data_IF_701611705402
#
_entry.id   IF_701611705402
#
_cell.length_a   1.000
_cell.length_b   1.000
_cell.length_c   1.000
_cell.angle_alpha   90.00
_cell.angle_beta   90.00
_cell.angle_gamma   90.00
#
_symmetry.space_group_name_H-M   'P 1'
#
loop_
_entity.id
_entity.type
_entity.pdbx_description
1 polymer ?
#
# COMPACT_ATOMS: atom_id res chain seq x y z
N UNK A 1 19.91 1.59 -42.96
CA UNK A 1 19.42 3.37 -43.18
C UNK A 1 17.84 3.45 -43.15
N UNK A 2 16.75 2.05 -44.02
CA UNK A 2 15.89 2.24 -44.06
C UNK A 2 14.77 1.52 -43.16
N UNK A 3 14.95 1.32 -41.86
CA UNK A 3 14.19 1.16 -40.87
C UNK A 3 13.35 2.10 -40.26
N UNK A 4 14.09 3.36 -39.92
CA UNK A 4 14.05 4.57 -39.60
C UNK A 4 12.20 5.14 -39.80
N UNK A 5 12.41 5.01 -41.37
CA UNK A 5 10.84 5.73 -42.19
C UNK A 5 9.71 5.23 -42.05
N UNK A 6 9.83 3.95 -41.63
CA UNK A 6 8.16 3.10 -41.03
C UNK A 6 7.17 3.71 -40.29
N UNK A 7 7.92 4.05 -38.94
CA UNK A 7 7.30 3.86 -38.11
C UNK A 7 6.62 5.36 -37.67
N UNK A 8 6.67 6.92 -38.46
CA UNK A 8 6.17 7.39 -38.23
C UNK A 8 4.77 7.55 -38.98
N UNK A 9 5.13 6.95 -39.90
CA UNK A 9 3.55 6.81 -40.92
C UNK A 9 2.90 5.94 -40.25
N UNK A 10 2.89 3.92 -39.75
CA UNK A 10 1.87 3.66 -39.00
C UNK A 10 1.68 4.12 -38.21
N UNK A 11 2.51 5.35 -37.46
CA UNK A 11 1.77 6.39 -35.97
C UNK A 11 0.64 6.89 -36.27
N UNK A 12 1.01 7.63 -37.13
CA UNK A 12 -0.12 8.72 -37.79
C UNK A 12 -1.42 7.90 -38.40
N UNK A 13 -1.39 6.72 -39.16
CA UNK A 13 -2.28 5.91 -39.36
C UNK A 13 -3.17 5.56 -38.15
N UNK A 14 -2.82 5.15 -36.86
CA UNK A 14 -3.20 4.70 -35.92
C UNK A 14 -4.46 5.41 -35.23
N UNK A 15 -4.22 6.70 -35.60
CA UNK A 15 -5.08 7.84 -34.59
C UNK A 15 -5.86 8.65 -35.97
N UNK A 16 -6.03 8.17 -37.21
CA UNK A 16 -7.01 8.89 -38.07
C UNK A 16 -8.32 8.01 -38.44
N UNK A 17 -9.68 8.81 -38.20
CA UNK A 17 -10.80 7.67 -39.00
C UNK A 17 -10.62 7.05 -40.05
N UNK A 18 -10.67 5.96 -39.69
CA UNK A 18 -10.24 4.90 -41.01
C UNK A 18 -11.66 4.19 -41.70
N UNK A 19 -10.70 3.59 -42.96
CA UNK A 19 -12.05 2.58 -43.98
C UNK A 19 -11.91 1.39 -43.00
N UNK A 20 -13.17 0.60 -43.39
CA UNK A 20 -13.51 -0.97 -42.53
C UNK A 20 -12.15 -1.79 -43.44
N UNK A 21 -11.60 -1.71 -44.34
CA UNK A 21 -10.91 -2.66 -44.64
C UNK A 21 -9.44 -2.56 -44.22
N UNK A 22 -9.04 -1.32 -43.63
CA UNK A 22 -7.83 -1.16 -42.96
C UNK A 22 -7.83 -1.26 -41.39
N UNK A 23 -8.83 -1.05 -41.04
CA UNK A 23 -9.33 -2.12 -39.70
C UNK A 23 -9.00 -3.48 -39.71
N UNK A 24 -10.02 -4.04 -41.07
CA UNK A 24 -9.40 -5.64 -40.87
C UNK A 24 -8.09 -6.11 -40.94
N UNK A 25 -7.26 -5.47 -41.54
CA UNK A 25 -5.42 -5.44 -41.21
C UNK A 25 -4.76 -5.44 -39.66
N UNK A 26 -5.36 -4.47 -38.91
CA UNK A 26 -4.91 -4.26 -37.56
C UNK A 26 -5.55 -5.62 -36.99
N UNK A 27 -6.75 -5.89 -36.70
CA UNK A 27 -6.65 -6.90 -36.19
C UNK A 27 -6.39 -7.91 -36.38
N UNK A 28 -5.99 -8.18 -37.41
CA UNK A 28 -5.61 -9.52 -38.17
C UNK A 28 -3.57 -9.64 -37.42
N UNK A 29 -2.84 -8.20 -37.72
CA UNK A 29 -1.80 -8.43 -37.45
C UNK A 29 -1.64 -7.20 -36.07
N UNK A 30 -2.11 -7.80 -35.21
CA UNK A 30 -2.32 -6.25 -34.58
C UNK A 30 -1.18 -6.28 -33.37
N UNK A 31 0.04 -7.40 -32.91
CA UNK A 31 0.95 -7.06 -32.16
C UNK A 31 2.15 -6.61 -32.81
N UNK A 32 2.31 -6.53 -34.20
CA UNK A 32 2.93 -5.36 -34.95
C UNK A 32 3.12 -3.99 -34.61
N UNK A 33 1.60 -3.48 -34.14
CA UNK A 33 1.54 -2.20 -33.44
C UNK A 33 1.74 -2.10 -32.43
N UNK A 34 1.64 -2.94 -31.43
CA UNK A 34 2.15 -2.73 -29.81
C UNK A 34 3.38 -1.76 -29.77
N UNK A 35 4.46 -2.18 -29.59
CA UNK A 35 5.84 -1.04 -29.65
C UNK A 35 5.48 0.19 -29.62
N UNK A 36 4.52 0.60 -31.04
CA UNK A 36 4.43 2.16 -31.60
C UNK A 36 3.32 2.75 -30.52
N UNK A 37 2.23 1.80 -30.41
CA UNK A 37 0.93 2.09 -29.38
C UNK A 37 1.47 2.48 -28.08
N UNK A 38 2.69 2.09 -27.22
CA UNK A 38 3.00 1.57 -25.78
C UNK A 38 3.89 2.67 -25.80
N UNK A 39 4.84 3.02 -27.02
CA UNK A 39 5.88 4.25 -26.86
C UNK A 39 4.66 5.27 -26.88
N UNK A 40 3.51 5.77 -27.64
CA UNK A 40 2.65 6.89 -26.95
C UNK A 40 1.64 6.66 -25.38
N UNK A 41 1.47 5.93 -25.54
CA UNK A 41 1.24 5.61 -23.58
C UNK A 41 2.26 6.19 -22.72
N UNK A 42 3.64 5.62 -23.21
CA UNK A 42 4.48 6.11 -22.29
C UNK A 42 4.97 7.56 -22.43
N UNK A 43 4.52 8.53 -23.23
CA UNK A 43 4.18 9.62 -23.36
C UNK A 43 3.16 10.51 -22.40
N UNK A 44 2.57 9.74 -22.20
CA UNK A 44 1.16 10.10 -20.90
C UNK A 44 0.29 10.79 -22.53
N UNK A 45 0.16 10.34 -23.55
CA UNK A 45 -0.86 10.55 -24.57
C UNK A 45 -2.13 9.98 -23.94
N UNK A 46 -2.99 10.74 -23.49
CA UNK A 46 -4.41 10.27 -23.30
C UNK A 46 -5.27 9.61 -24.07
N UNK A 47 -5.27 9.83 -25.66
CA UNK A 47 -5.84 9.36 -26.67
C UNK A 47 -4.95 7.91 -27.24
N UNK A 48 -4.10 7.51 -26.56
CA UNK A 48 -3.43 6.42 -26.86
C UNK A 48 -3.87 5.06 -27.27
N UNK A 49 -4.72 5.09 -26.52
CA UNK A 49 -5.89 3.69 -26.87
C UNK A 49 -7.30 4.17 -27.13
N UNK A 50 -7.41 5.53 -26.84
CA UNK A 50 -8.73 5.75 -27.03
C UNK A 50 -9.20 6.00 -28.64
N UNK A 51 -8.23 5.97 -29.78
CA UNK A 51 -8.48 6.23 -30.85
C UNK A 51 -8.52 4.70 -31.81
N UNK A 52 -8.26 3.42 -30.96
CA UNK A 52 -7.86 2.26 -31.78
C UNK A 52 -8.96 1.86 -32.01
N UNK A 53 -9.02 0.42 -33.31
CA UNK A 53 -10.12 -0.15 -33.29
C UNK A 53 -10.51 -1.21 -32.05
N UNK A 54 -11.86 -1.62 -32.40
CA UNK A 54 -12.08 -2.42 -31.22
C UNK A 54 -11.60 -3.71 -30.48
N UNK A 55 -11.03 -3.90 -31.39
CA UNK A 55 -9.97 -5.54 -31.63
C UNK A 55 -8.96 -4.98 -30.64
N UNK A 56 -8.53 -4.02 -30.84
CA UNK A 56 -7.18 -3.54 -29.70
C UNK A 56 -7.58 -3.02 -28.92
N UNK A 57 -8.78 -2.42 -28.42
CA UNK A 57 -9.83 -2.01 -27.23
C UNK A 57 -9.39 -3.12 -26.08
N UNK A 58 -10.21 -4.21 -26.67
CA UNK A 58 -9.92 -5.45 -25.91
C UNK A 58 -9.34 -6.34 -26.13
N UNK A 59 -7.92 -6.14 -27.06
CA UNK A 59 -6.88 -7.05 -26.91
C UNK A 59 -6.28 -6.61 -25.11
N UNK A 60 -6.07 -8.08 -24.52
CA UNK A 60 -5.76 -8.13 -22.82
C UNK A 60 -4.18 -7.96 -22.94
N UNK A 61 -3.32 -8.33 -23.38
CA UNK A 61 -2.04 -8.31 -23.62
C UNK A 61 -1.80 -6.71 -24.13
N UNK A 62 -2.36 -6.08 -24.70
CA UNK A 62 -1.82 -4.92 -25.12
C UNK A 62 -2.42 -3.68 -24.10
N UNK A 63 -3.86 -4.36 -23.17
CA UNK A 63 -4.19 -3.60 -22.22
C UNK A 63 -3.69 -3.73 -21.07
N UNK A 64 -3.29 -4.42 -21.03
CA UNK A 64 -2.01 -4.79 -19.45
C UNK A 64 -1.36 -4.19 -19.49
N UNK A 65 -0.53 -4.23 -20.90
CA UNK A 65 0.80 -3.48 -21.06
C UNK A 65 0.36 -1.76 -20.85
N UNK A 66 -0.50 -1.25 -21.37
CA UNK A 66 -0.70 -0.11 -21.18
C UNK A 66 -1.28 0.63 -19.69
N UNK A 67 -1.80 -0.57 -18.95
CA UNK A 67 -2.06 0.05 -17.84
C UNK A 67 -0.75 -0.20 -16.95
N UNK A 68 0.18 -0.73 -17.21
CA UNK A 68 1.43 -1.35 -16.60
C UNK A 68 2.15 0.54 -16.80
N UNK A 69 1.92 0.85 -17.98
CA UNK A 69 2.66 2.71 -18.07
C UNK A 69 1.84 3.34 -17.75
N UNK A 70 0.84 3.43 -17.91
CA UNK A 70 -0.44 4.46 -17.38
C UNK A 70 -1.66 4.04 -17.43
N UNK A 71 -1.77 3.85 -15.40
CA UNK A 71 -2.98 3.11 -15.99
C UNK A 71 -4.16 3.84 -15.88
N UNK A 72 -4.63 5.14 -16.26
CA UNK A 72 -5.49 5.88 -16.73
C UNK A 72 -6.08 5.51 -18.05
N UNK A 73 -5.24 4.78 -18.84
CA UNK A 73 -5.62 4.03 -20.02
C UNK A 73 -6.35 3.40 -20.26
N UNK A 74 -6.69 2.42 -18.89
CA UNK A 74 -8.00 1.68 -18.48
C UNK A 74 -9.03 2.01 -19.09
N UNK A 75 -9.19 3.39 -19.36
CA UNK A 75 -10.64 4.23 -19.26
C UNK A 75 -10.94 4.30 -20.58
N UNK A 76 -9.89 3.84 -21.79
CA UNK A 76 -10.52 3.82 -23.04
C UNK A 76 -10.34 2.09 -23.61
N UNK A 77 -10.39 1.41 -22.50
CA UNK A 77 -10.28 0.02 -23.24
C UNK A 77 -11.45 0.00 -23.51
N UNK A 78 -11.91 -1.15 -24.71
CA UNK A 78 -13.16 -1.89 -24.41
C UNK A 78 -14.53 -2.29 -23.18
N UNK A 79 -15.86 -1.80 -23.19
CA UNK A 79 -16.61 -2.92 -22.42
C UNK A 79 -16.55 -3.84 -21.71
N UNK A 80 -16.14 -4.61 -22.49
CA UNK A 80 -15.90 -5.72 -22.76
C UNK A 80 -14.77 -6.25 -21.71
N UNK A 81 -14.19 -5.44 -21.27
CA UNK A 81 -12.99 -5.45 -20.65
C UNK A 81 -13.10 -4.82 -19.55
N UNK A 82 -14.15 -3.94 -19.25
CA UNK A 82 -14.50 -2.97 -18.28
C UNK A 82 -15.58 -4.06 -17.21
N UNK A 83 -16.00 -5.22 -18.13
CA UNK A 83 -16.83 -6.15 -17.50
C UNK A 83 -16.05 -7.46 -17.49
N UNK A 84 -15.18 -8.02 -17.33
CA UNK A 84 -13.98 -8.96 -17.46
C UNK A 84 -13.42 -9.17 -15.90
N UNK A 85 -14.29 -9.34 -14.78
CA UNK A 85 -13.69 -9.66 -13.98
C UNK A 85 -12.48 -10.71 -13.84
N UNK A 86 -12.33 -11.36 -14.87
CA UNK A 86 -10.73 -12.47 -15.03
C UNK A 86 -9.84 -11.41 -15.14
N UNK A 87 -9.74 -10.63 -16.04
CA UNK A 87 -9.14 -9.82 -16.63
C UNK A 87 -8.30 -8.44 -15.71
N UNK A 88 -9.70 -7.82 -15.09
CA UNK A 88 -9.26 -7.25 -13.92
C UNK A 88 -9.16 -7.45 -12.78
N UNK A 89 -9.28 -8.55 -12.09
CA UNK A 89 -8.67 -8.92 -11.06
C UNK A 89 -7.17 -9.20 -11.48
N UNK A 90 -6.83 -9.71 -12.47
CA UNK A 90 -5.07 -9.52 -12.75
C UNK A 90 -4.60 -7.89 -13.03
N UNK A 91 -5.56 -7.44 -13.47
CA UNK A 91 -4.89 -5.87 -13.39
C UNK A 91 -4.72 -5.10 -12.14
N UNK A 92 -6.10 -5.23 -11.11
CA UNK A 92 -5.98 -4.63 -9.73
C UNK A 92 -4.35 -5.31 -8.69
N UNK A 93 -3.80 -6.50 -9.32
CA UNK A 93 -2.04 -7.31 -8.61
C UNK A 93 -1.32 -6.14 -9.23
N UNK A 94 -1.57 -5.50 -10.54
CA UNK A 94 -0.44 -4.22 -10.95
C UNK A 94 -0.59 -3.23 -10.03
N UNK A 95 -1.90 -2.67 -10.32
CA UNK A 95 -2.34 -1.19 -10.37
C UNK A 95 -3.94 -1.20 -9.70
N UNK A 96 -4.42 -1.12 -8.41
CA UNK A 96 -5.36 -1.32 -8.31
C UNK A 96 -6.07 0.11 -8.63
N UNK A 97 -5.84 1.41 -8.67
CA UNK A 97 -6.86 2.61 -9.26
C UNK A 97 -7.62 2.15 -10.51
N UNK A 98 -7.33 1.09 -11.32
CA UNK A 98 -7.84 0.59 -12.17
C UNK A 98 -9.53 0.28 -11.91
N UNK A 99 -9.60 0.41 -10.95
CA UNK A 99 -11.05 0.21 -10.45
C UNK A 99 -12.20 1.22 -10.31
N UNK A 100 -11.14 2.07 -10.72
CA UNK A 100 -11.94 3.67 -10.98
C UNK A 100 -12.36 3.55 -12.56
N UNK A 101 -12.73 2.57 -13.17
CA UNK A 101 -13.15 2.22 -14.79
C UNK A 101 -13.89 1.50 -14.99
N UNK A 102 -13.56 0.31 -14.16
CA UNK A 102 -14.58 -0.76 -14.38
C UNK A 102 -16.00 -0.92 -14.47
N UNK A 103 -16.81 -1.02 -14.92
CA UNK A 103 -18.23 -1.10 -15.03
C UNK A 103 -18.92 -1.28 -13.96
N UNK A 104 -20.18 -0.55 -13.56
CA UNK A 104 -21.04 -0.40 -12.35
C UNK A 104 -21.17 -1.61 -12.17
N UNK A 105 -21.53 -2.81 -12.83
CA UNK A 105 -22.53 -4.19 -12.72
C UNK A 105 -21.05 -4.75 -11.51
N UNK A 106 -19.79 -4.88 -11.96
CA UNK A 106 -18.07 -5.39 -11.48
C UNK A 106 -18.30 -4.60 -10.01
N UNK A 107 -18.37 -3.20 -9.78
CA UNK A 107 -18.28 -2.33 -8.28
C UNK A 107 -20.00 -2.92 -7.54
N UNK A 108 -20.74 -3.62 -8.12
CA UNK A 108 -22.02 -4.01 -7.37
C UNK A 108 -21.74 -5.10 -6.76
N UNK A 109 -20.98 -6.57 -7.83
CA UNK A 109 -20.60 -7.83 -7.65
C UNK A 109 -19.54 -7.87 -6.01
N UNK A 110 -20.43 -8.34 -5.05
CA UNK A 110 -20.43 -9.01 -3.63
C UNK A 110 -19.04 -9.40 -3.60
N UNK A 111 -18.98 -10.28 -4.02
CA UNK A 111 -17.80 -11.16 -4.42
C UNK A 111 -16.41 -10.83 -4.81
N UNK A 112 -16.76 -10.58 -5.93
CA UNK A 112 -15.56 -9.64 -6.56
C UNK A 112 -14.81 -8.61 -6.24
N UNK A 113 -15.88 -7.74 -5.46
CA UNK A 113 -15.03 -6.65 -4.35
C UNK A 113 -14.53 -7.00 -3.25
N UNK A 114 -14.76 -8.13 -2.74
CA UNK A 114 -14.66 -8.89 -1.32
C UNK A 114 -12.97 -9.53 -2.06
N UNK A 115 -12.86 -9.97 -2.99
CA UNK A 115 -11.44 -10.38 -3.86
C UNK A 115 -10.67 -8.95 -3.41
N UNK A 116 -11.53 -8.30 -4.16
CA UNK A 116 -10.46 -6.86 -4.64
C UNK A 116 -9.95 -6.28 -3.50
N UNK A 117 -10.74 -5.92 -2.47
CA UNK A 117 -10.44 -5.65 -1.07
C UNK A 117 -9.12 -6.51 -0.51
N UNK A 118 -8.98 -8.02 -0.89
CA UNK A 118 -8.12 -8.70 -0.52
C UNK A 118 -6.70 -8.72 -1.18
N UNK A 119 -6.84 -8.51 -2.27
CA UNK A 119 -5.75 -7.61 -2.79
C UNK A 119 -5.27 -6.73 -2.35
N UNK A 120 -5.99 -5.22 -2.65
CA UNK A 120 -5.83 -4.37 -1.86
C UNK A 120 -6.80 -3.11 -1.29
N UNK A 121 -6.59 -3.31 0.27
CA UNK A 121 -7.48 -3.03 1.27
C UNK A 121 -8.16 -1.36 0.35
N UNK A 122 -7.73 -0.73 0.00
CA UNK A 122 -8.35 0.77 -0.60
C UNK A 122 -8.86 0.66 -1.61
N UNK A 123 -9.37 -0.86 -2.17
CA UNK A 123 -10.61 -1.06 -3.25
C UNK A 123 -11.91 -1.00 -2.92
N UNK A 124 -12.25 -0.86 -1.37
CA UNK A 124 -13.84 -0.76 -0.79
C UNK A 124 -13.96 0.56 -1.39
N UNK A 125 -13.32 1.79 -1.53
CA UNK A 125 -13.41 3.00 -1.67
C UNK A 125 -14.02 3.01 -3.24
N UNK A 126 -14.36 2.18 -4.28
CA UNK A 126 -14.75 2.00 -5.38
C UNK A 126 -15.95 1.15 -5.30
N UNK A 127 -16.53 0.45 -4.61
CA UNK A 127 -17.62 -0.16 -4.21
C UNK A 127 -18.99 0.55 -4.83
N UNK A 128 -19.69 0.53 -5.50
CA UNK A 128 -21.00 0.71 -5.41
C UNK A 128 -21.73 1.44 -4.07
N UNK A 129 -22.57 2.14 -4.19
CA UNK A 129 -23.41 2.83 -3.01
C UNK A 129 -24.07 1.74 -2.35
N UNK A 130 -24.40 0.89 -3.24
CA UNK A 130 -25.74 -0.40 -2.55
C UNK A 130 -25.10 -1.17 -1.95
N UNK A 131 -23.93 -1.47 -1.93
CA UNK A 131 -22.80 -2.48 -1.14
C UNK A 131 -22.41 -1.94 0.05
N UNK A 132 -21.73 -0.48 -0.47
CA UNK A 132 -21.65 0.76 1.27
C UNK A 132 -22.80 0.49 1.97
N UNK A 133 -23.81 0.82 1.52
CA UNK A 133 -25.34 0.50 2.43
C UNK A 133 -25.55 -0.70 2.79
N UNK A 134 -25.31 -2.13 2.41
CA UNK A 134 -25.37 -3.47 2.56
C UNK A 134 -24.96 -3.55 4.35
N UNK A 135 -25.44 -3.91 4.92
CA UNK A 135 -25.22 -4.54 5.91
C UNK A 135 -24.38 -5.47 6.68
N UNK A 136 -25.05 -6.84 5.68
CA UNK A 136 -23.96 -7.76 5.85
C UNK A 136 -22.35 -7.51 5.42
N UNK A 137 -22.32 -7.17 4.03
CA UNK A 137 -21.42 -6.64 3.65
C UNK A 137 -20.40 -6.09 4.46
N UNK A 138 -20.48 -4.43 4.83
CA UNK A 138 -19.95 -4.00 5.66
C UNK A 138 -19.63 -4.58 6.94
N UNK A 139 -20.44 -5.53 7.44
CA UNK A 139 -19.89 -5.79 8.75
C UNK A 139 -19.01 -6.51 8.19
N UNK A 140 -18.67 -7.30 7.28
CA UNK A 140 -17.81 -7.97 6.84
C UNK A 140 -16.52 -7.37 6.73
N UNK A 141 -16.43 -6.47 6.27
CA UNK A 141 -15.58 -5.39 5.55
C UNK A 141 -14.59 -4.88 7.09
N UNK A 142 -15.82 -4.18 7.73
CA UNK A 142 -15.70 -3.71 9.04
C UNK A 142 -14.86 -4.63 10.15
N UNK A 143 -14.93 -5.81 10.00
CA UNK A 143 -14.18 -7.15 10.73
C UNK A 143 -13.38 -7.49 10.58
N UNK A 144 -12.81 -7.36 9.23
CA UNK A 144 -11.37 -7.32 8.65
C UNK A 144 -10.53 -6.12 8.81
N UNK A 145 -11.03 -5.23 8.50
CA UNK A 145 -10.14 -4.06 9.12
C UNK A 145 -11.11 -2.37 9.54
N UNK A 146 -11.24 -2.58 10.53
CA UNK A 146 -12.17 -1.35 11.18
C UNK A 146 -12.06 0.13 10.77
N UNK A 147 -11.14 0.65 9.59
CA UNK A 147 -10.67 1.75 8.89
C UNK A 147 -11.77 1.60 7.80
N UNK A 148 -12.46 0.17 7.20
CA UNK A 148 -13.19 0.30 6.34
C UNK A 148 -15.12 1.04 6.72
N UNK A 149 -14.84 1.33 8.39
CA UNK A 149 -15.71 2.18 9.06
C UNK A 149 -16.36 3.46 7.91
N UNK A 150 -15.22 3.67 7.43
CA UNK A 150 -15.20 5.40 6.87
C UNK A 150 -16.15 5.86 5.34
N UNK A 151 -16.21 4.50 5.04
CA UNK A 151 -16.53 4.08 3.55
C UNK A 151 -18.54 3.57 3.89
N UNK A 152 -18.43 3.16 4.73
CA UNK A 152 -20.18 2.25 5.23
C UNK A 152 -21.00 4.13 5.09
N UNK A 153 -22.10 3.66 4.52
CA UNK A 153 -22.73 4.80 4.65
C UNK A 153 -23.31 5.17 5.75
N UNK A 154 -23.75 6.79 5.87
CA UNK A 154 -24.49 7.11 7.17
C UNK A 154 -25.43 6.45 7.98
N UNK A 155 -25.95 5.50 7.48
CA UNK A 155 -27.38 4.68 8.13
C UNK A 155 -26.51 3.94 8.80
N UNK A 156 -25.84 3.20 8.08
CA UNK A 156 -25.13 2.02 8.60
C UNK A 156 -23.95 2.22 10.18
N UNK A 157 -23.21 3.24 9.77
CA UNK A 157 -22.27 3.87 10.18
C UNK A 157 -22.94 4.32 11.85
N UNK A 158 -24.31 4.87 11.67
CA UNK A 158 -24.83 5.28 12.97
C UNK A 158 -25.41 4.12 13.79
N UNK A 159 -25.68 2.71 13.50
CA UNK A 159 -25.68 1.53 14.09
C UNK A 159 -25.07 1.30 15.14
N UNK A 160 -24.96 0.99 16.25
CA UNK A 160 -24.07 0.69 17.59
C UNK A 160 -23.66 -0.75 16.87
N UNK A 161 -23.95 -1.75 16.31
CA UNK A 161 -23.10 -3.20 15.92
C UNK A 161 -22.00 -2.74 14.64
N UNK A 162 -21.70 -1.44 14.26
CA UNK A 162 -21.09 -1.14 13.52
C UNK A 162 -19.78 -0.07 14.11
N UNK A 163 -20.57 1.44 14.96
CA UNK A 163 -20.03 2.57 15.07
C UNK A 163 -18.58 1.62 16.48
N UNK A 164 -19.60 1.22 17.51
CA UNK A 164 -18.85 0.60 18.92
C UNK A 164 -17.35 0.07 18.63
N UNK A 165 -17.73 -1.31 17.75
CA UNK A 165 -16.28 -2.00 17.74
C UNK A 165 -15.19 -1.41 16.47
N UNK A 166 -15.59 -0.28 15.74
CA UNK A 166 -15.09 0.37 14.86
C UNK A 166 -14.34 1.88 15.74
N UNK A 167 -14.78 2.70 16.41
CA UNK A 167 -14.49 3.67 17.32
C UNK A 167 -13.55 3.14 18.39
N UNK A 168 -13.93 1.71 19.06
CA UNK A 168 -12.94 1.30 20.12
C UNK A 168 -11.35 0.55 19.13
N UNK A 169 -11.64 0.42 18.12
CA UNK A 169 -10.41 0.12 17.48
C UNK A 169 -9.82 0.98 17.08
N UNK A 170 -10.09 2.24 16.91
CA UNK A 170 -9.86 3.44 16.25
C UNK A 170 -10.69 4.84 16.45
N UNK A 171 -10.61 5.33 17.87
CA UNK A 171 -11.31 6.41 18.23
C UNK A 171 -11.02 7.95 16.67
N UNK A 172 -10.12 7.72 15.88
CA UNK A 172 -9.96 8.62 14.96
C UNK A 172 -11.29 8.26 13.83
N UNK A 173 -12.13 7.15 14.12
CA UNK A 173 -12.73 7.17 12.84
C UNK A 173 -14.39 8.04 13.87
N UNK A 174 -13.96 8.28 14.49
CA UNK A 174 -15.37 9.98 14.92
C UNK A 174 -15.44 10.88 13.75
N UNK A 175 -14.04 11.05 13.17
CA UNK A 175 -14.15 11.81 12.27
C UNK A 175 -15.21 11.49 10.84
N UNK A 176 -15.33 10.72 10.98
CA UNK A 176 -15.95 9.87 9.98
C UNK A 176 -17.58 9.74 9.69
N UNK A 177 -18.05 9.56 10.88
CA UNK A 177 -19.17 9.22 11.90
C UNK A 177 -19.82 10.54 11.55
N UNK A 178 -21.72 9.99 11.56
CA UNK A 178 -22.60 11.03 10.86
C UNK A 178 -23.15 11.83 12.57
N UNK A 179 -23.61 12.93 12.32
CA UNK A 179 -23.61 13.84 12.93
C UNK A 179 -24.25 13.44 14.64
N UNK A 180 -25.52 12.15 14.66
CA UNK A 180 -25.91 11.74 15.63
C UNK A 180 -24.67 10.72 16.49
N UNK A 181 -24.34 10.28 15.50
CA UNK A 181 -22.80 9.47 16.41
C UNK A 181 -21.58 10.95 17.00
N UNK A 182 -21.35 11.32 16.32
CA UNK A 182 -20.72 12.94 16.70
C UNK A 182 -21.36 13.70 18.15
N UNK A 183 -22.98 13.32 18.27
CA UNK A 183 -23.16 13.97 19.12
C UNK A 183 -23.65 13.25 20.71
N UNK A 184 -23.59 11.71 20.23
CA UNK A 184 -23.88 10.69 21.27
C UNK A 184 -22.34 10.68 21.96
N UNK A 185 -22.79 11.45 23.32
CA UNK A 185 -22.02 10.87 24.23
C UNK A 185 -20.92 9.67 24.77
N UNK A 186 -22.26 8.49 24.52
CA UNK A 186 -21.47 7.22 24.52
C UNK A 186 -20.22 7.07 23.55
N UNK A 187 -20.87 7.33 21.95
CA UNK A 187 -19.91 6.78 21.45
C UNK A 187 -18.55 7.58 21.26
N UNK A 188 -18.83 9.09 21.41
CA UNK A 188 -17.70 9.74 21.92
C UNK A 188 -16.58 9.49 22.90
N UNK A 189 -16.75 9.22 23.91
CA UNK A 189 -16.28 8.18 25.04
C UNK A 189 -15.85 6.94 24.87
N UNK A 190 -16.25 6.44 23.99
CA UNK A 190 -15.79 5.02 23.38
C UNK A 190 -14.58 5.56 22.45
N UNK A 191 -14.91 6.57 21.61
CA UNK A 191 -13.27 7.29 20.39
C UNK A 191 -12.47 7.81 21.55
N UNK A 192 -13.01 8.54 22.10
CA UNK A 192 -11.81 9.21 23.07
C UNK A 192 -11.01 8.54 24.30
N UNK A 193 -11.64 7.12 24.53
CA UNK A 193 -10.76 6.16 25.47
C UNK A 193 -9.72 5.31 24.27
N UNK A 194 -10.06 5.39 23.10
CA UNK A 194 -9.77 4.69 21.62
C UNK A 194 -8.33 5.76 21.82
N UNK A 195 -8.51 6.65 21.32
CA UNK A 195 -7.73 7.76 20.81
C UNK A 195 -8.52 9.18 21.25
N UNK A 196 -7.22 9.66 22.28
CA UNK A 196 -7.76 10.63 23.21
C UNK A 196 -7.88 12.04 22.16
N UNK A 197 -7.15 12.21 20.57
CA UNK A 197 -7.66 12.98 19.95
C UNK A 197 -9.11 13.34 19.23
N UNK A 198 -9.45 11.81 19.08
CA UNK A 198 -11.29 11.57 19.02
C UNK A 198 -11.56 13.26 19.30
N UNK A 199 -11.32 13.73 20.64
CA UNK A 199 -12.71 14.76 21.36
C UNK A 199 -12.58 15.90 20.16
N UNK A 200 -11.50 16.09 19.15
CA UNK A 200 -11.49 17.27 18.25
C UNK A 200 -12.86 16.96 17.43
N UNK A 201 -13.27 15.91 17.07
CA UNK A 201 -14.29 15.53 15.97
C UNK A 201 -15.76 15.23 16.95
N UNK A 202 -15.50 15.23 17.99
CA UNK A 202 -16.95 15.09 19.21
C UNK A 202 -17.75 16.80 18.58
N UNK A 203 -19.22 16.55 18.66
CA UNK A 203 -20.12 18.21 18.20
C UNK A 203 -19.59 18.58 19.22
N UNK A 204 -19.48 20.10 19.03
CA UNK A 204 -19.21 21.55 19.87
C UNK A 204 -20.13 21.56 21.26
N UNK A 205 -21.12 21.05 21.21
CA UNK A 205 -22.24 20.56 22.46
C UNK A 205 -21.69 19.56 23.90
N UNK A 206 -20.49 18.64 23.20
CA UNK A 206 -20.40 18.00 24.18
C UNK A 206 -19.10 18.13 24.88
N UNK A 207 -18.31 19.18 24.20
CA UNK A 207 -16.77 19.66 24.69
C UNK A 207 -17.07 20.51 25.58
N UNK A 208 -17.98 20.72 26.45
CA UNK A 208 -18.91 21.36 28.11
C UNK A 208 -19.22 20.36 28.84
N UNK A 209 -19.51 19.17 28.34
CA UNK A 209 -19.86 18.12 29.02
C UNK A 209 -18.66 17.85 30.26
N UNK A 210 -19.43 17.94 31.63
CA UNK A 210 -18.08 17.91 32.30
C UNK A 210 -16.69 16.65 32.55
N UNK A 211 -17.80 15.18 31.86
CA UNK A 211 -17.16 13.87 31.90
C UNK A 211 -16.68 13.56 30.33
N UNK A 212 -16.80 14.28 29.34
CA UNK A 212 -15.89 14.60 28.03
C UNK A 212 -14.81 15.11 28.42
N UNK A 213 -15.02 16.11 29.02
CA UNK A 213 -14.00 17.63 29.56
C UNK A 213 -12.86 16.49 30.38
N UNK A 214 -13.49 16.11 31.11
CA UNK A 214 -12.51 15.23 32.09
C UNK A 214 -11.42 14.16 31.16
N UNK A 215 -12.00 13.62 30.48
CA UNK A 215 -11.63 12.56 29.52
C UNK A 215 -10.22 13.04 28.63
N UNK A 216 -10.70 14.34 28.11
CA UNK A 216 -10.18 15.21 27.40
C UNK A 216 -8.97 15.92 28.21
N UNK A 217 -8.93 15.93 29.68
CA UNK A 217 -7.88 16.16 30.39
C UNK A 217 -6.77 15.30 30.43
N UNK A 218 -7.10 14.01 30.20
CA UNK A 218 -5.72 12.83 30.61
C UNK A 218 -5.92 12.79 29.15
N UNK A 219 -5.06 13.69 28.39
CA UNK A 219 -4.10 13.96 26.99
C UNK A 219 -2.45 13.82 27.60
N UNK A 220 -2.01 12.93 27.03
CA UNK A 220 -0.96 13.37 26.76
C UNK A 220 -0.75 14.50 26.07
N UNK A 221 -0.08 15.47 26.45
CA UNK A 221 0.19 16.94 24.85
C UNK A 221 0.59 16.55 24.18
N UNK A 222 0.09 16.05 22.80
CA UNK A 222 1.03 15.74 21.62
C UNK A 222 1.97 16.70 21.99
N UNK A 223 2.85 16.25 21.70
CA UNK A 223 4.50 16.95 21.66
C UNK A 223 3.97 17.97 20.12
N UNK A 224 4.38 19.24 20.10
CA UNK A 224 4.04 20.11 19.35
C UNK A 224 4.37 19.43 17.45
N UNK A 225 3.93 20.04 17.00
CA UNK A 225 4.31 18.82 15.58
C UNK A 225 5.41 19.85 15.17
N UNK A 226 6.18 20.71 15.61
CA UNK A 226 7.56 21.69 15.12
C UNK A 226 8.38 21.31 16.09
N UNK A 227 8.52 20.17 17.20
CA UNK A 227 9.59 19.59 17.83
C UNK A 227 9.88 18.65 16.76
N UNK A 228 8.53 17.12 16.63
CA UNK A 228 9.53 16.46 15.33
C UNK A 228 10.04 17.41 14.36
N UNK A 229 9.29 18.13 13.45
CA UNK A 229 9.75 18.95 12.55
C UNK A 229 11.27 19.36 12.91
N UNK A 230 12.02 19.95 13.79
CA UNK A 230 12.89 20.60 14.15
C UNK A 230 13.49 19.27 14.46
N UNK A 231 13.26 18.22 15.60
CA UNK A 231 14.19 17.20 15.57
C UNK A 231 14.65 16.30 14.31
N UNK A 232 13.66 15.86 13.63
CA UNK A 232 14.64 15.31 12.03
C UNK A 232 15.28 16.15 11.40
N UNK A 233 14.75 17.15 11.25
CA UNK A 233 15.11 18.45 10.39
C UNK A 233 16.95 18.00 11.30
N UNK A 234 17.13 18.26 12.14
CA UNK A 234 18.60 18.27 12.80
C UNK A 234 19.28 17.27 12.92
N UNK A 235 18.97 16.11 12.79
CA UNK A 235 19.22 14.99 12.97
C UNK A 235 18.74 14.15 11.66
N UNK A 236 18.39 13.77 10.44
CA UNK A 236 18.40 13.22 9.71
C UNK A 236 18.14 14.16 8.40
N UNK A 237 17.98 15.48 8.26
CA UNK A 237 17.99 16.12 7.31
C UNK A 237 19.01 16.82 6.58
N UNK A 238 19.63 16.68 5.77
CA UNK A 238 20.40 17.33 4.71
C UNK A 238 20.26 18.33 3.45
N UNK A 239 20.83 19.15 3.29
CA UNK A 239 20.74 20.48 2.14
C UNK A 239 22.32 20.38 1.61
N UNK A 240 21.81 19.66 -0.16
CA UNK A 240 23.26 19.75 -1.03
C UNK A 240 23.00 21.43 -1.73
N UNK A 241 24.66 21.99 -1.29
CA UNK A 241 24.66 23.01 -1.88
C UNK A 241 25.05 23.46 -3.12
N UNK A 242 24.57 22.32 -4.08
CA UNK A 242 24.54 22.19 -5.31
C UNK A 242 23.68 22.72 -6.39
N UNK A 243 24.08 23.84 -7.19
CA UNK A 243 21.96 23.86 -8.22
C UNK A 243 21.56 22.45 -8.52
N UNK A 244 20.76 22.79 -7.58
CA UNK A 244 19.24 21.85 -8.51
C UNK A 244 19.37 20.68 -7.67
N UNK A 245 20.37 19.99 -6.25
CA UNK A 245 19.91 19.30 -5.45
C UNK A 245 19.22 19.60 -3.77
N UNK A 246 18.14 18.90 -4.12
CA UNK A 246 16.80 19.64 -3.29
C UNK A 246 17.35 19.25 -1.33
N UNK A 247 16.36 19.13 -0.42
CA UNK A 247 16.72 18.58 0.88
C UNK A 247 16.75 17.08 0.76
N UNK A 248 17.15 15.93 1.52
CA UNK A 248 17.35 14.69 1.16
C UNK A 248 17.38 14.16 3.01
N UNK A 249 16.98 13.18 3.20
CA UNK A 249 17.25 12.57 4.28
C UNK A 249 18.72 11.45 4.25
N UNK A 250 19.49 12.15 5.02
CA UNK A 250 20.76 11.84 5.27
C UNK A 250 21.03 11.01 6.87
N UNK A 251 21.98 10.59 7.22
CA UNK A 251 22.52 9.36 8.34
C UNK A 251 21.66 8.30 8.53
N UNK A 252 22.17 7.22 8.92
CA UNK A 252 21.74 6.13 9.81
C UNK A 252 20.92 6.71 11.03
N UNK A 253 20.02 5.49 11.72
CA UNK A 253 19.57 5.51 12.70
C UNK A 253 20.63 5.81 13.81
N UNK A 254 20.34 6.89 14.54
CA UNK A 254 21.52 7.55 15.62
C UNK A 254 21.49 7.16 17.46
N UNK A 255 20.07 6.88 17.63
CA UNK A 255 20.04 7.23 18.98
C UNK A 255 19.04 5.43 19.63
N UNK A 256 18.58 4.83 18.85
CA UNK A 256 18.05 3.88 19.17
C UNK A 256 18.76 2.28 18.45
N UNK A 257 19.69 2.00 17.97
CA UNK A 257 20.06 1.00 17.83
C UNK A 257 20.69 -0.36 18.61
N UNK A 258 20.54 -0.41 19.98
CA UNK A 258 20.42 -1.10 20.66
C UNK A 258 19.47 -1.50 20.91
N UNK A 259 18.01 -1.22 20.24
CA UNK A 259 16.67 -1.96 20.25
C UNK A 259 16.66 -3.06 19.35
N UNK A 260 17.47 -2.88 18.53
CA UNK A 260 17.51 -4.03 17.49
C UNK A 260 17.79 -5.41 17.86
N UNK A 261 17.00 -6.38 17.69
CA UNK A 261 16.61 -7.76 17.36
C UNK A 261 17.28 -8.15 16.43
N UNK A 262 16.58 -7.74 15.14
CA UNK A 262 17.06 -8.25 14.34
C UNK A 262 16.80 -6.87 13.25
N UNK A 263 18.06 -6.91 12.17
CA UNK A 263 18.22 -5.86 11.55
C UNK A 263 18.73 -6.27 10.56
N UNK A 264 18.16 -6.75 8.97
CA UNK A 264 18.43 -7.87 7.75
C UNK A 264 18.18 -6.92 7.19
N UNK A 265 19.48 -6.15 6.20
CA UNK A 265 19.53 -5.69 4.55
C UNK A 265 18.24 -6.25 4.03
N UNK A 266 17.71 -5.25 3.30
CA UNK A 266 16.46 -6.01 2.42
C UNK A 266 17.28 -6.58 1.11
N UNK A 267 16.79 -7.93 0.68
CA UNK A 267 17.49 -9.08 -0.04
C UNK A 267 16.64 -9.50 -1.41
N UNK A 268 17.27 -8.03 -2.32
CA UNK A 268 17.11 -8.13 -3.41
C UNK A 268 18.41 -8.16 -4.19
N UNK A 269 18.63 -8.97 -5.51
CA UNK A 269 19.83 -8.61 -6.04
C UNK A 269 19.41 -9.02 -7.26
N UNK A 270 20.05 -7.97 -8.72
CA UNK A 270 19.30 -8.30 -9.77
C UNK A 270 21.07 -9.27 -10.21
N UNK A 271 20.02 -10.26 -11.26
CA UNK A 271 21.15 -11.53 -11.63
C UNK A 271 20.72 -11.35 -13.17
N UNK A 272 21.87 -11.18 -13.95
CA UNK A 272 21.86 -11.63 -15.06
C UNK A 272 21.45 -13.29 -16.06
N UNK A 273 20.74 -12.93 -16.63
CA UNK A 273 20.15 -14.76 -16.99
C UNK A 273 20.62 -14.22 -18.52
N UNK A 274 20.52 -15.29 -19.75
CA UNK A 274 20.92 -15.41 -21.03
C UNK A 274 19.66 -16.50 -21.38
N UNK A 275 18.96 -16.05 -22.26
CA UNK A 275 17.45 -16.81 -22.68
C UNK A 275 18.22 -17.55 -23.70
N UNK A 276 18.65 -19.06 -23.33
CA UNK A 276 19.44 -20.03 -23.56
C UNK A 276 18.32 -20.69 -25.09
N UNK A 277 17.64 -20.49 -25.82
CA UNK A 277 16.88 -20.71 -26.74
C UNK A 277 16.74 -19.60 -27.73
N UNK A 278 17.17 -18.44 -27.32
CA UNK A 278 17.33 -17.40 -28.36
C UNK A 278 18.63 -17.31 -29.22
N UNK A 279 19.80 -17.77 -28.22
CA UNK A 279 21.33 -18.01 -28.48
C UNK A 279 21.18 -18.63 -30.09
N UNK A 280 20.44 -19.55 -30.19
CA UNK A 280 20.36 -20.45 -31.54
C UNK A 280 20.29 -19.81 -32.50
N UNK A 281 19.43 -18.23 -32.62
CA UNK A 281 19.43 -17.46 -33.38
C UNK A 281 20.45 -15.77 -33.59
N UNK A 282 21.04 -15.83 -32.42
CA UNK A 282 22.11 -14.42 -32.31
C UNK A 282 21.51 -13.76 -31.92
N UNK A 283 20.10 -13.80 -31.46
CA UNK A 283 19.79 -12.89 -30.85
C UNK A 283 20.31 -12.75 -29.13
N UNK A 284 20.98 -11.80 -28.52
CA UNK A 284 21.39 -11.68 -27.48
C UNK A 284 20.34 -10.56 -26.88
N UNK A 285 19.16 -11.24 -25.97
CA UNK A 285 18.23 -10.55 -25.10
C UNK A 285 19.14 -10.81 -23.90
N UNK A 286 19.17 -9.66 -23.28
CA UNK A 286 20.05 -10.01 -21.86
C UNK A 286 18.65 -9.48 -20.59
N UNK A 287 17.99 -10.76 -20.05
CA UNK A 287 17.04 -10.98 -19.13
C UNK A 287 17.98 -10.63 -17.63
N UNK A 288 17.83 -9.59 -17.15
CA UNK A 288 17.84 -8.68 -15.78
C UNK A 288 16.88 -10.01 -14.50
N UNK A 289 16.54 -10.61 -13.86
CA UNK A 289 15.75 -11.42 -13.23
C UNK A 289 16.24 -10.69 -11.55
N UNK A 290 15.19 -9.91 -10.93
CA UNK A 290 15.87 -10.20 -9.09
C UNK A 290 15.37 -11.08 -8.77
N UNK A 291 16.27 -11.85 -8.23
CA UNK A 291 16.18 -12.82 -7.26
C UNK A 291 16.02 -12.31 -5.84
N UNK A 292 15.25 -13.14 -5.07
CA UNK A 292 15.49 -12.55 -3.35
C UNK A 292 16.34 -12.95 -3.54
N UNK A 293 17.71 -12.15 -2.96
CA UNK A 293 18.91 -12.89 -2.58
C UNK A 293 18.36 -14.32 -0.90
N UNK A 294 18.37 -14.99 -1.56
CA UNK A 294 18.60 -16.45 -0.45
C UNK A 294 20.07 -16.15 -0.48
N UNK A 295 20.16 -15.23 0.40
CA UNK A 295 22.41 -15.23 0.32
C UNK A 295 22.06 -16.55 1.73
N UNK A 296 23.20 -17.48 1.55
CA UNK A 296 22.90 -19.39 2.51
C UNK A 296 22.95 -18.75 3.75
N UNK A 297 23.04 -17.40 4.20
CA UNK A 297 23.41 -16.87 5.56
C UNK A 297 21.83 -16.66 6.03
N UNK A 298 20.81 -16.49 5.56
CA UNK A 298 19.46 -15.99 5.34
C UNK A 298 18.53 -16.71 5.62
N UNK A 299 18.15 -17.94 6.16
CA UNK A 299 16.89 -19.05 5.53
C UNK A 299 16.26 -19.36 7.09
N UNK A 300 16.48 -18.38 7.35
CA UNK A 300 15.88 -17.99 8.90
C UNK A 300 13.79 -17.58 8.84
N UNK A 301 13.34 -18.55 9.24
CA UNK A 301 11.63 -18.54 9.00
C UNK A 301 11.50 -17.05 9.87
N UNK A 302 10.71 -16.55 9.56
CA UNK A 302 10.20 -15.31 10.55
C UNK A 302 9.55 -15.88 11.65
N UNK A 303 8.89 -17.23 11.93
CA UNK A 303 8.49 -17.67 12.77
C UNK A 303 9.52 -18.07 13.76
N UNK A 304 10.78 -18.55 13.67
CA UNK A 304 12.07 -18.81 14.41
C UNK A 304 12.29 -17.39 14.75
N UNK A 305 12.51 -16.34 14.35
CA UNK A 305 12.84 -15.27 14.97
C UNK A 305 12.00 -14.53 16.10
N UNK A 306 10.94 -15.11 15.77
CA UNK A 306 9.58 -15.07 16.83
C UNK A 306 9.52 -15.84 17.85
N UNK A 307 10.61 -16.87 17.95
CA UNK A 307 9.82 -17.92 18.95
C UNK A 307 9.95 -17.83 20.33
N UNK A 308 10.05 -16.39 20.95
CA UNK A 308 9.93 -16.10 22.01
C UNK A 308 8.42 -15.49 22.39
N UNK A 309 7.69 -15.41 21.25
CA UNK A 309 6.35 -14.83 21.00
C UNK A 309 5.48 -15.72 20.50
N UNK A 310 5.11 -16.82 21.03
CA UNK A 310 4.34 -17.45 20.18
C UNK A 310 2.77 -17.27 19.78
N UNK A 311 2.52 -16.41 20.95
CA UNK A 311 1.03 -15.70 20.80
C UNK A 311 1.11 -14.90 19.69
N UNK A 312 2.06 -13.84 19.45
CA UNK A 312 2.51 -12.70 18.39
C UNK A 312 2.31 -13.51 17.03
N UNK A 313 2.92 -15.17 17.16
CA UNK A 313 3.08 -15.85 15.08
C UNK A 313 1.66 -15.85 15.19
N UNK A 314 0.68 -16.69 16.59
CA UNK A 314 -1.04 -16.99 15.88
C UNK A 314 -1.42 -15.81 15.72
N UNK A 315 -1.26 -14.60 16.06
CA UNK A 315 -1.81 -13.67 15.84
C UNK A 315 -1.35 -13.16 14.63
N UNK A 316 -0.12 -12.93 13.51
CA UNK A 316 0.24 -12.85 12.76
C UNK A 316 -0.67 -13.98 11.73
N UNK A 317 -0.23 -14.80 11.81
CA UNK A 317 -0.71 -16.00 10.91
C UNK A 317 -2.02 -15.72 11.04
N UNK A 318 -3.02 -15.79 12.17
CA UNK A 318 -4.73 -15.28 11.58
C UNK A 318 -4.65 -14.29 11.61
N UNK A 319 -3.86 -13.01 11.41
CA UNK A 319 -4.26 -12.03 10.58
C UNK A 319 -4.34 -12.29 8.92
N UNK A 320 -2.85 -12.69 8.69
CA UNK A 320 -2.96 -13.65 7.18
C UNK A 320 -4.12 -14.33 6.67
N UNK A 321 -4.26 -15.37 7.09
CA UNK A 321 -5.46 -16.24 7.14
C UNK A 321 -6.69 -15.42 6.61
N UNK A 322 -7.25 -14.59 7.88
CA UNK A 322 -8.37 -14.13 7.30
C UNK A 322 -8.43 -13.17 6.26
N UNK A 323 -7.37 -12.64 5.36
CA UNK A 323 -7.54 -12.52 4.56
C UNK A 323 -7.02 -12.77 3.21
N UNK A 324 -7.43 -14.40 3.17
CA UNK A 324 -7.27 -15.78 2.32
C UNK A 324 -5.47 -15.60 1.74
N UNK A 325 -4.92 -15.28 2.60
CA UNK A 325 -2.89 -15.44 1.96
C UNK A 325 -2.71 -17.33 2.21
N UNK A 326 -2.36 -17.49 1.60
CA UNK A 326 -2.13 -18.61 1.43
C UNK A 326 -1.37 -19.26 2.35
N UNK A 327 -1.31 -20.40 3.28
CA UNK A 327 -0.53 -20.63 4.15
C UNK A 327 1.30 -20.72 4.05
N UNK A 328 1.36 -21.28 2.26
CA UNK A 328 2.88 -21.39 2.17
C UNK A 328 3.42 -20.06 1.91
N UNK A 329 2.30 -18.72 1.26
CA UNK A 329 3.02 -17.44 1.22
C UNK A 329 3.21 -16.73 2.75
N UNK A 330 2.65 -17.53 3.93
CA UNK A 330 2.46 -17.21 5.30
C UNK A 330 4.07 -17.50 5.67
N UNK A 331 4.32 -18.96 5.60
CA UNK A 331 5.42 -19.81 6.46
C UNK A 331 6.56 -19.38 5.28
N UNK A 332 6.71 -18.84 4.15
CA UNK A 332 7.75 -18.06 2.92
C UNK A 332 8.42 -16.66 3.66
N UNK A 333 7.44 -15.99 4.55
CA UNK A 333 7.98 -14.88 5.17
C UNK A 333 8.99 -14.82 5.69
N UNK A 334 10.14 -13.61 5.77
CA UNK A 334 11.20 -13.32 6.61
C UNK A 334 11.31 -12.25 6.77
N UNK A 335 12.02 -12.04 8.11
CA UNK A 335 11.88 -10.62 8.96
C UNK A 335 13.08 -10.40 8.54
N UNK A 336 12.61 -8.70 7.86
CA UNK A 336 13.82 -7.78 7.22
C UNK A 336 14.03 -6.87 8.77
N UNK A 337 13.19 -6.47 9.92
CA UNK A 337 13.80 -5.97 11.04
C UNK A 337 12.75 -6.31 11.71
N UNK A 338 13.22 -6.57 13.29
CA UNK A 338 12.38 -6.42 14.57
C UNK A 338 13.24 -5.80 15.55
N UNK A 339 12.53 -4.78 16.16
CA UNK A 339 13.01 -4.17 17.28
C UNK A 339 12.26 -4.04 18.63
N UNK A 340 12.83 -4.09 19.82
CA UNK A 340 12.46 -4.25 21.11
C UNK A 340 12.03 -2.03 21.32
N UNK A 341 10.54 -1.92 21.08
CA UNK A 341 10.35 -0.67 21.53
C UNK A 341 10.65 -0.67 23.35
N UNK A 342 9.68 -0.91 23.59
CA UNK A 342 9.67 -0.99 25.42
C UNK A 342 9.44 -2.36 25.75
N UNK A 343 9.94 -2.67 26.72
CA UNK A 343 9.52 -3.93 27.98
C UNK A 343 8.32 -4.04 28.75
N UNK A 344 8.02 -2.59 29.12
CA UNK A 344 6.25 -3.21 29.57
C UNK A 344 5.82 -1.92 29.44
N UNK A 345 4.29 -2.22 28.30
CA UNK A 345 4.06 -3.52 28.09
C UNK A 345 5.33 -3.77 27.13
N UNK A 346 5.53 -5.39 26.51
CA UNK A 346 6.50 -5.78 26.08
C UNK A 346 5.41 -5.19 24.88
N UNK A 347 6.53 -4.35 23.75
CA UNK A 347 6.56 -3.85 22.02
C UNK A 347 7.70 -4.14 21.25
N UNK A 348 7.13 -4.74 20.18
CA UNK A 348 7.46 -4.64 19.24
C UNK A 348 7.50 -4.09 17.46
N UNK A 349 8.10 -3.32 17.01
CA UNK A 349 7.98 -3.20 15.81
C UNK A 349 8.64 -4.18 14.69
N UNK A 350 8.34 -4.07 13.64
CA UNK A 350 8.90 -5.07 12.79
C UNK A 350 8.40 -5.23 11.48
N UNK A 351 9.22 -5.67 10.71
CA UNK A 351 8.62 -5.83 9.15
C UNK A 351 8.98 -7.34 8.69
N UNK A 352 7.48 -8.03 7.83
CA UNK A 352 8.05 -9.47 7.75
C UNK A 352 7.44 -8.85 6.18
N UNK A 353 8.32 -9.89 5.15
CA UNK A 353 8.61 -10.23 3.68
C UNK A 353 9.09 -10.95 3.15
N UNK A 354 7.92 -11.10 2.07
CA UNK A 354 8.06 -12.42 0.85
C UNK A 354 8.05 -11.98 -0.42
N UNK A 355 9.26 -12.54 -0.98
CA UNK A 355 9.40 -12.44 -2.63
C UNK A 355 8.82 -13.82 -3.61
N UNK A 356 8.22 -13.94 -4.42
CA UNK A 356 8.34 -14.82 -5.07
C UNK A 356 8.68 -14.16 -6.72
N UNK A 357 8.77 -15.22 -7.43
CA UNK A 357 8.71 -15.27 -9.05
C UNK A 357 6.89 -14.84 -9.55
N UNK A 358 6.70 -14.05 -10.27
CA UNK A 358 5.47 -13.33 -10.57
C UNK A 358 4.99 -14.85 -11.26
N UNK A 359 3.94 -15.09 -11.17
CA UNK A 359 2.91 -16.15 -11.44
C UNK A 359 2.01 -15.47 -12.71
N UNK A 360 2.89 -14.81 -13.39
CA UNK A 360 1.91 -14.32 -14.40
C UNK A 360 2.90 -14.36 -15.60
N UNK A 361 2.80 -15.21 -16.61
CA UNK A 361 3.59 -15.11 -17.70
C UNK A 361 3.85 -14.07 -18.66
N UNK A 362 2.85 -13.12 -18.68
CA UNK A 362 2.47 -12.41 -19.68
C UNK A 362 3.24 -10.77 -18.89
N UNK A 363 3.24 -11.02 -17.39
CA UNK A 363 4.31 -9.87 -16.93
C UNK A 363 5.44 -10.56 -17.29
N UNK A 364 6.30 -9.60 -17.36
CA UNK A 364 7.99 -9.43 -17.95
C UNK A 364 8.53 -9.83 -16.65
N UNK A 365 9.55 -9.89 -17.19
CA UNK A 365 10.59 -11.11 -15.87
C UNK A 365 11.68 -9.92 -14.79
N UNK A 366 10.73 -8.92 -15.21
CA UNK A 366 11.19 -7.95 -13.88
C UNK A 366 10.08 -7.40 -13.09
N UNK A 367 9.05 -8.21 -13.38
CA UNK A 367 7.48 -8.25 -11.85
C UNK A 367 7.90 -9.47 -10.77
N UNK A 368 7.84 -9.34 -9.45
CA UNK A 368 7.69 -10.09 -8.72
C UNK A 368 6.29 -9.80 -7.76
N UNK A 369 6.00 -11.34 -7.07
CA UNK A 369 4.89 -11.35 -6.35
C UNK A 369 5.39 -11.05 -5.42
N UNK A 370 4.86 -10.13 -4.13
CA UNK A 370 5.17 -10.24 -3.07
C UNK A 370 3.77 -9.84 -1.82
N UNK A 371 4.38 -10.36 -0.66
CA UNK A 371 3.67 -10.29 0.80
C UNK A 371 4.56 -9.62 1.38
N UNK A 372 3.60 -8.18 2.25
CA UNK A 372 4.97 -7.75 3.22
C UNK A 372 3.70 -7.32 4.24
N UNK A 373 4.28 -6.82 5.80
CA UNK A 373 3.42 -5.86 6.79
C UNK A 373 4.54 -5.79 7.28
N UNK A 374 4.63 -4.29 7.63
CA UNK A 374 5.02 -3.69 8.68
C UNK A 374 4.19 -3.41 9.70
N UNK A 375 4.78 -3.40 10.89
CA UNK A 375 3.58 -3.64 11.78
C UNK A 375 4.49 -3.11 13.34
N UNK A 376 3.66 -2.75 14.08
CA UNK A 376 4.05 -2.59 15.65
C UNK A 376 2.85 -3.48 16.37
N UNK A 377 3.66 -4.38 17.77
CA UNK A 377 2.89 -5.37 18.35
C UNK A 377 2.87 -4.38 19.48
N UNK A 378 1.89 -5.07 20.54
CA UNK A 378 1.76 -4.74 21.54
C UNK A 378 1.47 -5.63 22.48
N UNK A 379 2.00 -6.11 23.56
CA UNK A 379 1.63 -7.32 24.51
C UNK A 379 0.95 -6.58 25.69
N UNK A 380 -1.03 -6.88 25.25
CA UNK A 380 -1.85 -6.45 26.84
C UNK A 380 -2.06 -7.32 28.09
N UNK A 381 -2.54 -6.67 28.96
CA UNK A 381 -2.49 -7.50 30.39
C UNK A 381 -2.84 -8.79 30.18
N UNK A 382 -3.57 -9.26 29.78
CA UNK A 382 -3.93 -10.65 29.56
C UNK A 382 -3.07 -11.54 28.49
N UNK A 383 -2.24 -11.19 28.12
CA UNK A 383 -0.94 -12.00 27.08
C UNK A 383 -1.39 -11.96 25.91
N UNK A 384 -2.82 -11.35 25.18
CA UNK A 384 -2.67 -11.68 23.82
C UNK A 384 -2.18 -10.08 23.36
N UNK A 385 -2.18 -10.49 22.06
CA UNK A 385 -1.57 -9.60 21.17
C UNK A 385 -2.06 -8.56 20.39
N UNK A 386 -1.83 -6.97 20.46
CA UNK A 386 -2.68 -6.08 19.70
C UNK A 386 -1.55 -5.53 18.48
N UNK A 387 -2.00 -5.44 17.15
CA UNK A 387 -1.44 -4.96 16.10
C UNK A 387 -2.13 -3.94 15.68
N UNK A 388 -1.03 -3.27 15.07
CA UNK A 388 -0.96 -1.98 14.69
C UNK A 388 -0.33 -1.77 13.24
N UNK A 389 -0.99 -1.94 12.33
CA UNK A 389 -0.72 -2.30 10.83
C UNK A 389 0.05 -1.15 10.16
N UNK A 390 0.89 -0.88 10.18
CA UNK A 390 1.88 0.41 9.34
C UNK A 390 1.64 0.35 7.69
N UNK A 391 1.86 -0.69 7.15
CA UNK A 391 1.72 -1.10 6.02
C UNK A 391 1.38 -2.77 5.88
N UNK A 392 0.67 -3.28 4.60
CA UNK A 392 0.69 -4.69 4.33
C UNK A 392 0.39 -4.64 2.93
N UNK A 393 0.68 -5.90 2.07
CA UNK A 393 0.81 -5.92 0.74
C UNK A 393 0.14 -7.28 0.98
N UNK A 394 -0.66 -7.58 -0.05
CA UNK A 394 -1.12 -9.06 -0.61
C UNK A 394 -1.04 -9.63 -1.57
N UNK A 395 -0.20 -10.63 -1.73
CA UNK A 395 -0.05 -11.56 -3.04
C UNK A 395 0.00 -10.12 -4.28
N UNK A 396 0.70 -9.27 -4.27
CA UNK A 396 0.74 -8.14 -5.45
C UNK A 396 1.68 -8.11 -6.17
N UNK A 397 1.88 -7.65 -7.91
CA UNK A 397 2.36 -7.91 -8.70
C UNK A 397 3.14 -6.64 -8.48
N UNK A 398 4.29 -6.34 -8.53
CA UNK A 398 4.99 -5.64 -8.02
C UNK A 398 6.02 -5.60 -8.96
N UNK A 399 5.88 -5.02 -9.92
CA UNK A 399 7.21 -4.19 -11.18
C UNK A 399 8.42 -3.36 -9.91
N UNK A 400 9.88 -4.13 -10.08
CA UNK A 400 11.13 -4.14 -9.74
C UNK A 400 11.75 -3.31 -10.34
N UNK A 401 11.41 -2.69 -11.46
CA UNK A 401 12.63 -1.86 -11.87
C UNK A 401 12.68 -0.51 -11.43
N UNK A 402 13.93 -0.08 -11.32
CA UNK A 402 14.17 0.91 -10.58
C UNK A 402 13.75 2.39 -10.41
N UNK A 403 13.69 2.46 -11.80
CA UNK A 403 12.40 3.51 -13.19
C UNK A 403 11.38 3.59 -12.81
N UNK A 404 10.55 2.27 -12.43
CA UNK A 404 9.10 3.04 -12.10
C UNK A 404 8.51 3.22 -11.52
N UNK A 405 7.24 4.51 -12.02
CA UNK A 405 6.48 5.49 -11.55
C UNK A 405 5.54 5.13 -10.79
N UNK A 406 5.46 3.57 -10.58
CA UNK A 406 4.30 3.04 -9.75
C UNK A 406 4.87 2.01 -8.44
N UNK A 407 6.28 2.08 -8.32
CA UNK A 407 7.05 1.38 -7.34
C UNK A 407 6.78 1.36 -5.99
N UNK A 408 7.03 0.76 -4.95
CA UNK A 408 6.29 0.21 -4.00
C UNK A 408 7.26 1.16 -2.95
N UNK A 409 6.03 1.44 -1.96
CA UNK A 409 6.38 2.04 -0.96
C UNK A 409 7.19 1.48 0.27
N UNK A 410 8.60 1.96 0.65
CA UNK A 410 8.80 1.09 1.71
C UNK A 410 8.89 1.85 3.32
N UNK A 411 8.12 0.96 4.03
CA UNK A 411 8.52 1.90 5.64
C UNK A 411 9.28 0.92 6.04
N UNK A 412 10.60 2.21 6.65
CA UNK A 412 11.73 1.59 6.89
C UNK A 412 11.79 2.03 8.49
N UNK A 413 11.92 1.03 9.47
CA UNK A 413 11.88 1.59 10.91
C UNK A 413 13.16 2.00 10.74
N UNK A 414 13.62 3.68 11.50
CA UNK A 414 14.38 4.43 11.15
C UNK A 414 14.91 5.05 12.90
N UNK A 415 14.28 5.55 13.20
CA UNK A 415 14.45 5.86 15.12
C UNK A 415 13.83 5.54 15.64
N UNK A 416 13.95 5.84 16.97
CA UNK A 416 12.73 6.34 18.18
C UNK A 416 13.04 7.87 18.53
N UNK A 417 12.05 8.54 18.86
CA UNK A 417 11.66 9.76 19.40
C UNK A 417 11.11 9.82 20.65
N UNK A 418 12.18 10.45 22.01
CA UNK A 418 11.97 10.42 23.49
C UNK A 418 11.70 11.83 23.34
N UNK A 419 10.67 11.93 24.26
CA UNK A 419 10.14 13.60 24.56
C UNK A 419 11.34 13.87 25.81
N UNK A 420 12.01 13.23 26.35
CA UNK A 420 12.97 13.12 27.86
C UNK A 420 13.88 11.74 27.82
N UNK A 421 14.61 11.73 28.39
CA UNK A 421 15.61 10.76 28.49
C UNK A 421 15.16 9.35 29.34
N UNK A 422 14.05 9.62 29.88
CA UNK A 422 13.00 8.84 30.54
C UNK A 422 11.70 7.98 29.71
N UNK A 423 11.29 8.85 28.67
CA UNK A 423 10.25 8.40 28.22
C UNK A 423 9.86 6.95 28.11
N UNK A 424 8.65 6.79 28.59
CA UNK A 424 8.07 5.35 29.13
C UNK A 424 7.57 5.30 27.57
N UNK A 425 7.32 5.76 27.10
CA UNK A 425 6.73 5.57 25.45
C UNK A 425 7.17 6.16 24.18
N UNK A 426 8.42 5.68 23.94
CA UNK A 426 9.49 6.33 22.67
C UNK A 426 7.70 6.19 21.42
N UNK A 427 8.06 7.58 21.33
CA UNK A 427 7.42 7.54 19.31
C UNK A 427 8.40 7.20 18.48
N UNK A 428 7.65 6.01 17.20
CA UNK A 428 8.72 5.84 16.49
C UNK A 428 8.61 6.15 14.91
N UNK A 429 9.97 6.33 14.77
CA UNK A 429 10.04 6.96 13.50
C UNK A 429 9.95 6.32 12.40
N UNK A 430 9.35 6.13 11.70
CA UNK A 430 9.40 5.41 9.92
C UNK A 430 9.90 6.31 8.73
N UNK A 431 11.30 6.26 8.15
CA UNK A 431 11.29 6.79 7.10
C UNK A 431 10.45 6.10 5.91
N UNK A 432 9.46 6.77 5.27
CA UNK A 432 9.10 6.12 4.23
C UNK A 432 9.70 6.70 2.92
N UNK A 433 9.99 5.76 2.23
CA UNK A 433 10.57 5.54 0.44
C UNK A 433 9.85 5.72 0.04
N UNK A 434 9.20 6.18 -1.11
CA UNK A 434 8.69 6.89 -2.48
C UNK A 434 9.28 6.92 -3.32
N UNK A 435 8.76 6.41 -4.55
CA UNK A 435 10.02 6.74 -5.68
C UNK A 435 10.12 8.19 -5.44
N UNK A 436 9.48 9.60 -5.46
CA UNK A 436 9.31 10.81 -5.78
C UNK A 436 9.96 11.47 -4.50
N UNK A 437 9.96 10.60 -3.56
CA UNK A 437 10.37 11.61 -2.34
C UNK A 437 10.56 10.47 -0.83
N UNK A 438 11.51 11.15 -0.23
CA UNK A 438 11.51 10.43 0.96
C UNK A 438 10.65 10.73 2.36
N UNK A 439 10.05 10.70 2.84
CA UNK A 439 9.46 11.57 3.89
C UNK A 439 9.88 10.95 5.46
N UNK A 440 9.20 11.03 6.94
CA UNK A 440 9.14 10.61 7.65
C UNK A 440 7.54 10.40 8.27
N UNK A 441 7.59 9.24 9.04
CA UNK A 441 6.21 9.45 9.90
C UNK A 441 6.16 8.88 11.18
N UNK A 442 5.47 9.50 11.91
CA UNK A 442 5.85 9.44 13.27
C UNK A 442 4.35 8.62 14.03
N UNK A 443 5.21 7.42 14.61
CA UNK A 443 3.77 7.01 15.24
C UNK A 443 4.13 6.92 17.14
N UNK A 444 2.69 7.07 17.33
CA UNK A 444 2.42 7.07 19.07
C UNK A 444 1.60 6.32 19.75
N UNK A 445 1.75 5.75 21.29
CA UNK A 445 0.94 5.04 21.08
C UNK A 445 -0.42 5.73 21.92
N UNK A 446 -1.75 4.83 21.39
CA UNK A 446 -2.53 4.83 22.26
C UNK A 446 -3.26 4.35 23.26
N UNK A 447 -4.30 4.74 23.81
CA UNK A 447 -4.60 4.36 25.18
C UNK A 447 -5.05 2.53 25.22
N UNK A 448 -5.38 2.26 24.51
CA UNK A 448 -5.67 0.58 23.58
C UNK A 448 -4.67 -0.05 23.23
N UNK A 449 -3.34 0.86 23.44
CA UNK A 449 -2.09 -0.16 23.33
C UNK A 449 -1.72 -0.13 21.57
N UNK A 450 -2.53 0.20 20.61
CA UNK A 450 -2.27 0.35 19.44
C UNK A 450 -1.12 2.03 18.88
N UNK A 451 -0.83 2.10 18.15
CA UNK A 451 0.34 3.08 17.59
C UNK A 451 -0.47 3.85 16.32
N UNK A 452 -0.24 5.39 16.10
CA UNK A 452 -1.32 5.83 14.98
C UNK A 452 0.08 6.76 14.54
N UNK A 453 0.40 7.40 13.63
CA UNK A 453 0.64 8.17 12.95
C UNK A 453 0.26 9.49 13.85
N UNK A 454 0.96 10.34 14.11
CA UNK A 454 0.60 11.52 14.66
C UNK A 454 1.21 12.70 13.85
N UNK A 455 2.39 12.75 13.14
CA UNK A 455 2.72 13.40 12.04
C UNK A 455 3.21 13.04 10.93
N UNK A 456 3.45 13.59 9.76
CA UNK A 456 3.85 13.41 8.71
C UNK A 456 4.73 14.24 7.92
N UNK A 457 5.99 14.44 8.01
CA UNK A 457 7.01 15.62 7.35
C UNK A 457 6.81 15.34 5.62
N UNK A 458 7.17 16.90 5.29
CA UNK A 458 7.24 17.28 4.15
C UNK A 458 8.10 16.67 3.36
N UNK A 459 7.21 16.01 1.99
CA UNK A 459 8.77 15.53 1.21
C UNK A 459 9.58 15.88 0.80
N UNK A 460 10.85 15.12 1.50
CA UNK A 460 12.00 15.15 1.03
C UNK A 460 12.57 15.06 -0.45
N UNK A 461 13.02 15.63 -1.17
CA UNK A 461 13.64 15.91 -3.14
C UNK A 461 14.90 16.04 -2.77
N UNK A 462 15.18 14.47 -3.33
CA UNK A 462 17.14 14.71 -4.03
C UNK A 462 16.04 14.14 -5.50
N UNK A 463 17.33 14.36 -6.07
CA UNK A 463 17.29 13.83 -7.36
C UNK A 463 18.01 12.09 -7.20
N UNK A 464 17.25 11.08 -7.05
CA UNK A 464 17.29 9.99 -7.17
C UNK A 464 17.67 9.87 -8.25
N UNK A 465 18.99 9.88 -8.76
CA UNK A 465 19.28 10.03 -10.27
C UNK A 465 19.54 8.28 -10.96
#
# INVERSE_FOLDING_TARGET
>A
MLKNLVAPIIILSLFINKSPAQSQDFCSNKERYYDAILQEVSKKNPNAINNLPECLKQDRNLILRAILLDPEQFQNASDILHQDKIFIKRAIKTNPEILRFVAPEVKTDEYFMEEAIYINRDSLKYCSWSLLDNKLFMKRMIDLDSDNYKYASDRLKSFSEFAKPALEDNGALLEFAPPNVKSSKEFVKIAVNSDENAIKFAHPKLLSDPEIEELGKIINPLEPVEKFEKFLNQNYVSIHNKKNLGKYIDNKAKFFGDKKIIDRNFIIKWSKKYDLEKIKFGDFEEIWSINPMDNRNYAVYWSTDFKKYPELIKKIEKFFAKRKIPPEIISDLRTTYLWKIKSNPTTLAFNLYALSPSTDEALSNNFVNTTSISAIATELPNKKWQLSIIEVIFNRELKIDPVYENGHKRFILWDLYLSDKNDPSPKIIYKVEDRISDYFEVYQEQKNGKYRSIYKSEPVQGIKK
#
